data_IF_646285904786
#
_entry.id   IF_646285904786
#
_cell.length_a   1.000
_cell.length_b   1.000
_cell.length_c   1.000
_cell.angle_alpha   90.00
_cell.angle_beta   90.00
_cell.angle_gamma   90.00
#
_symmetry.space_group_name_H-M   'P 1'
#
loop_
_entity.id
_entity.type
_entity.pdbx_description
1 polymer ?
#
# COMPACT_ATOMS: atom_id res chain seq x y z
N UNK A 1 -4.20 -19.33 2.64
CA UNK A 1 -5.74 -18.51 2.69
C UNK A 1 -5.77 -17.56 1.06
N UNK A 2 -7.04 -17.57 0.65
CA UNK A 2 -7.24 -16.76 -0.40
C UNK A 2 -7.73 -15.21 -0.01
N UNK A 3 -6.74 -14.24 -0.26
CA UNK A 3 -7.37 -13.20 -0.14
C UNK A 3 -8.10 -12.59 -1.54
N UNK A 4 -9.03 -12.54 -1.48
CA UNK A 4 -10.07 -12.21 -2.66
C UNK A 4 -11.58 -12.69 -2.24
N UNK A 5 -12.82 -11.58 -2.72
CA UNK A 5 -13.88 -11.16 -2.28
C UNK A 5 -14.71 -12.96 -3.01
N UNK A 6 -14.58 -14.01 -1.77
CA UNK A 6 -15.86 -15.13 -1.80
C UNK A 6 -16.38 -14.27 -1.65
N UNK A 7 -18.04 -14.99 -1.88
CA UNK A 7 -19.25 -14.34 -1.44
C UNK A 7 -19.48 -14.51 0.14
N UNK A 8 -19.52 -13.18 1.15
CA UNK A 8 -19.51 -13.06 2.39
C UNK A 8 -18.21 -13.16 3.03
N UNK A 9 -17.15 -13.01 2.23
CA UNK A 9 -15.69 -12.59 3.16
C UNK A 9 -15.60 -11.52 3.29
N UNK A 10 -14.87 -10.98 4.77
CA UNK A 10 -14.79 -9.80 5.62
C UNK A 10 -12.69 -9.57 5.62
N UNK A 11 -13.05 -8.22 5.23
CA UNK A 11 -11.41 -7.48 5.65
C UNK A 11 -11.40 -6.72 6.78
N UNK A 12 -11.09 -8.29 7.70
CA UNK A 12 -11.01 -8.11 9.40
C UNK A 12 -9.65 -7.43 9.63
N UNK A 13 -8.99 -7.14 10.31
CA UNK A 13 -7.41 -6.80 10.88
C UNK A 13 -6.57 -8.16 10.27
N UNK A 14 -7.47 -9.17 10.81
CA UNK A 14 -6.04 -10.40 10.03
C UNK A 14 -5.94 -10.41 8.92
N UNK A 15 -7.33 -9.89 7.86
CA UNK A 15 -7.26 -10.34 6.70
C UNK A 15 -6.14 -9.52 5.85
N UNK A 16 -6.10 -7.89 6.26
CA UNK A 16 -5.57 -7.00 5.96
C UNK A 16 -4.35 -7.21 6.33
N UNK A 17 -3.58 -7.61 6.99
CA UNK A 17 -2.09 -8.13 7.92
C UNK A 17 -1.51 -9.50 6.74
N UNK A 18 -2.38 -10.27 6.48
CA UNK A 18 -2.26 -11.45 6.03
C UNK A 18 -1.94 -10.98 4.36
N UNK A 19 -2.96 -10.10 3.67
CA UNK A 19 -2.59 -9.79 2.66
C UNK A 19 -1.39 -8.27 2.66
N UNK A 20 -1.47 -7.48 3.14
CA UNK A 20 0.23 -7.04 3.56
C UNK A 20 1.24 -8.16 3.55
N UNK A 21 0.93 -9.08 4.62
CA UNK A 21 2.08 -9.69 4.36
C UNK A 21 2.79 -10.74 3.06
N UNK A 22 1.42 -11.23 1.86
CA UNK A 22 1.71 -12.00 0.73
C UNK A 22 1.85 -10.90 -0.10
N UNK A 23 2.06 -9.67 -0.01
CA UNK A 23 2.80 -8.44 -0.64
C UNK A 23 3.95 -8.44 -0.54
N UNK A 24 4.37 -8.46 0.57
CA UNK A 24 5.96 -8.13 1.01
C UNK A 24 6.87 -9.74 0.65
N UNK A 25 6.23 -10.98 0.45
CA UNK A 25 6.66 -12.19 -0.19
C UNK A 25 6.74 -11.96 -1.32
N UNK A 26 5.76 -11.49 -2.15
CA UNK A 26 5.68 -11.17 -3.47
C UNK A 26 6.86 -10.17 -4.01
N UNK A 27 7.16 -9.02 -2.88
CA UNK A 27 8.09 -8.09 -3.84
C UNK A 27 9.42 -7.65 -2.76
N UNK A 28 9.40 -8.53 -1.55
CA UNK A 28 10.48 -8.32 -0.76
C UNK A 28 10.22 -6.37 -0.40
N UNK A 29 8.97 -6.30 0.18
CA UNK A 29 9.18 -4.46 0.59
C UNK A 29 7.27 -5.14 0.52
N UNK A 30 6.80 -3.61 1.83
CA UNK A 30 6.19 -3.16 2.06
C UNK A 30 5.14 -2.65 1.02
N UNK A 31 4.31 -2.48 0.48
CA UNK A 31 3.54 -2.09 -0.45
C UNK A 31 3.43 -0.39 -0.25
N UNK A 32 3.60 0.50 -1.54
CA UNK A 32 3.04 2.09 -1.52
C UNK A 32 1.54 2.10 -1.56
N UNK A 33 1.13 2.84 -1.15
CA UNK A 33 -0.18 3.22 -1.54
C UNK A 33 -0.78 3.10 -3.03
N UNK A 34 -0.22 3.67 -3.90
CA UNK A 34 -0.39 3.90 -5.20
C UNK A 34 -0.07 2.18 -5.69
N UNK A 35 0.52 1.53 -5.39
CA UNK A 35 0.69 0.20 -5.62
C UNK A 35 -0.10 -0.79 -5.60
N UNK A 36 -0.60 -0.66 -3.98
CA UNK A 36 -2.06 -1.05 -3.37
C UNK A 36 -2.98 -0.84 -4.24
N UNK A 37 -3.23 0.13 -4.55
CA UNK A 37 -4.61 1.16 -5.22
C UNK A 37 -4.78 0.28 -6.57
N UNK A 38 -3.19 0.06 -7.27
CA UNK A 38 -3.24 -0.59 -8.45
C UNK A 38 -3.54 -2.56 -8.72
N UNK A 39 -3.36 -3.21 -7.58
CA UNK A 39 -2.87 -4.32 -7.43
C UNK A 39 -3.82 -5.16 -7.76
N UNK A 40 -5.55 -4.53 -7.95
CA UNK A 40 -6.67 -5.53 -8.01
C UNK A 40 -7.33 -6.20 -6.91
N UNK A 41 -8.40 -7.43 -7.48
CA UNK A 41 -8.97 -8.05 -6.41
C UNK A 41 -8.36 -7.96 -5.50
N UNK A 42 -7.40 -8.54 -4.81
CA UNK A 42 -6.84 -9.76 -4.27
C UNK A 42 -6.19 -9.03 -2.66
N UNK A 43 -6.59 -7.80 -2.60
CA UNK A 43 -6.39 -7.04 -1.60
C UNK A 43 -7.74 -6.15 -1.17
N UNK A 44 -7.96 -5.87 -0.21
CA UNK A 44 -8.58 -4.62 -0.15
C UNK A 44 -8.18 -3.02 -0.64
N UNK A 45 -9.34 -2.26 -0.60
CA UNK A 45 -8.99 -0.90 -0.91
C UNK A 45 -8.52 -0.54 0.07
N UNK A 46 -7.67 0.81 -0.25
CA UNK A 46 -6.61 1.43 0.97
C UNK A 46 -7.47 1.98 1.79
N UNK A 47 -9.03 2.59 1.62
CA UNK A 47 -9.92 3.22 2.17
C UNK A 47 -10.27 2.00 3.47
N UNK A 48 -10.59 0.80 3.06
CA UNK A 48 -10.85 -0.06 3.62
C UNK A 48 -10.07 -0.29 4.82
N UNK A 49 -8.93 -0.69 4.31
CA UNK A 49 -7.62 -0.32 5.46
C UNK A 49 -7.42 0.66 6.39
N UNK A 50 -7.79 1.62 6.11
CA UNK A 50 -7.61 3.19 6.86
C UNK A 50 -8.91 2.89 7.49
N UNK A 51 -10.01 2.87 7.33
CA UNK A 51 -11.42 2.07 7.98
C UNK A 51 -10.66 1.42 9.22
N UNK A 52 -10.49 -0.21 8.75
CA UNK A 52 -9.52 -0.87 9.88
C UNK A 52 -9.09 -0.73 10.82
N UNK A 53 -7.47 -0.07 10.24
CA UNK A 53 -6.52 0.16 11.03
C UNK A 53 -6.43 2.04 11.64
N UNK A 54 -7.62 2.78 11.57
CA UNK A 54 -7.52 4.04 11.47
C UNK A 54 -6.23 4.87 10.86
N UNK A 55 -5.79 4.66 9.94
CA UNK A 55 -4.50 4.42 9.07
C UNK A 55 -4.00 4.04 8.31
N UNK A 56 -3.49 3.94 7.00
CA UNK A 56 -2.75 3.18 6.36
C UNK A 56 -1.31 2.86 6.92
N UNK A 57 -0.58 3.57 7.54
CA UNK A 57 0.62 3.37 8.36
C UNK A 57 0.54 2.42 9.93
N UNK A 58 -0.64 2.60 10.21
CA UNK A 58 -0.99 1.93 11.66
C UNK A 58 -1.42 0.04 11.18
N UNK A 59 -1.89 0.40 9.75
CA UNK A 59 -1.94 -1.17 9.03
C UNK A 59 -0.73 -2.24 8.74
N UNK A 60 0.49 -1.04 8.13
CA UNK A 60 2.00 -1.44 7.70
C UNK A 60 2.57 -1.97 9.41
N UNK A 61 2.48 -1.03 10.19
CA UNK A 61 3.11 -1.03 11.28
C UNK A 61 2.58 -3.12 12.14
N UNK A 62 0.98 -2.95 11.88
CA UNK A 62 0.30 -3.85 12.35
C UNK A 62 0.79 -5.25 11.46
N UNK A 63 1.37 -5.20 10.24
CA UNK A 63 1.73 -6.16 9.79
C UNK A 63 3.25 -6.75 10.19
N UNK A 64 3.82 -5.43 10.82
CA UNK A 64 5.43 -5.98 11.42
C UNK A 64 6.65 -5.40 10.82
N UNK A 65 5.73 -4.37 9.70
CA UNK A 65 6.97 -3.60 8.82
C UNK A 65 6.77 -1.69 9.34
N UNK A 66 8.27 -1.58 9.05
CA UNK A 66 8.28 0.35 9.09
C UNK A 66 7.72 0.78 7.81
N UNK A 67 6.61 1.76 7.99
CA UNK A 67 6.20 2.64 7.20
C UNK A 67 6.72 3.66 6.65
N UNK A 68 6.62 3.58 5.42
CA UNK A 68 8.09 4.25 4.49
C UNK A 68 7.25 5.86 5.06
N UNK A 69 8.05 6.89 4.76
CA UNK A 69 7.62 7.99 4.97
C UNK A 69 7.13 8.68 3.74
N UNK A 70 5.79 9.51 3.77
CA UNK A 70 5.65 10.12 2.89
C UNK A 70 6.28 10.70 1.60
N UNK A 71 6.77 10.27 1.06
CA UNK A 71 7.62 11.02 -0.03
C UNK A 71 6.65 12.79 -0.60
N UNK A 72 7.38 13.12 0.44
CA UNK A 72 7.57 14.30 -0.84
C UNK A 72 7.68 14.40 -2.85
N UNK A 73 6.51 13.75 -3.27
CA UNK A 73 7.30 13.82 -4.92
C UNK A 73 8.00 14.80 -4.97
N UNK A 74 9.53 14.40 -5.41
CA UNK A 74 10.38 15.35 -5.86
C UNK A 74 9.78 15.49 -7.03
N UNK A 75 9.75 17.24 -7.08
CA UNK A 75 9.25 17.89 -8.27
C UNK A 75 10.20 17.59 -9.20
N UNK A 76 9.83 16.69 -10.17
CA UNK A 76 10.70 16.68 -11.56
C UNK A 76 10.87 18.00 -11.76
N UNK A 77 12.47 18.79 -11.31
CA UNK A 77 12.60 19.77 -12.20
C UNK A 77 12.79 19.87 -13.81
N UNK A 78 11.22 20.34 -13.98
CA UNK A 78 11.76 19.98 -15.99
C UNK A 78 12.91 20.98 -16.29
N UNK A 79 13.58 20.12 -16.55
CA UNK A 79 14.77 20.64 -17.28
C UNK A 79 15.22 21.66 -18.29
N UNK A 80 14.79 22.93 -17.99
CA UNK A 80 14.40 24.09 -18.62
C UNK A 80 15.34 25.45 -18.31
N UNK A 81 16.60 24.93 -18.39
CA UNK A 81 17.77 26.31 -18.59
C UNK A 81 19.38 25.91 -18.56
N UNK A 82 19.51 25.34 -20.23
CA UNK A 82 20.93 25.22 -20.42
C UNK A 82 20.63 25.77 -21.78
N UNK A 83 20.33 27.04 -22.13
CA UNK A 83 20.76 27.36 -23.84
C UNK A 83 20.73 29.21 -23.83
N UNK A 84 21.47 29.70 -22.77
CA UNK A 84 22.25 30.65 -23.25
C UNK A 84 23.67 30.67 -23.13
N UNK A 85 24.65 30.67 -24.04
CA UNK A 85 25.48 31.00 -24.31
C UNK A 85 25.72 30.23 -25.83
#
# INVERSE_FOLDING_TARGET
MRTGPRTGFRWTPETIVYAITLWYRKHSRPPFTHEWDQAGENHPSRQTVSRVFGSWNAAIHAAGFTPRPRGRQPRTIAESAFSDV
#
